data_IF_316041215732
#
_entry.id   IF_316041215732
#
_cell.length_a   1.000
_cell.length_b   1.000
_cell.length_c   1.000
_cell.angle_alpha   90.00
_cell.angle_beta   90.00
_cell.angle_gamma   90.00
#
_symmetry.space_group_name_H-M   'P 1'
#
loop_
_entity.id
_entity.type
_entity.pdbx_description
1 polymer ?
#
# COMPACT_ATOMS: atom_id res chain seq x y z
N UNK A 1 4.70 10.60 6.76
CA UNK A 1 3.67 11.05 5.37
C UNK A 1 4.47 10.42 4.04
N UNK A 2 5.91 10.31 3.60
CA UNK A 2 6.64 10.19 2.52
C UNK A 2 6.63 8.59 2.20
N UNK A 3 6.51 7.97 3.29
CA UNK A 3 6.36 6.48 2.73
C UNK A 3 5.15 5.57 2.04
N UNK A 4 4.12 6.25 2.99
CA UNK A 4 2.84 5.88 2.24
C UNK A 4 2.57 6.32 0.98
N UNK A 5 3.25 7.38 0.65
CA UNK A 5 2.57 8.17 -0.79
C UNK A 5 4.13 7.18 -1.58
N UNK A 6 5.29 6.97 -1.19
CA UNK A 6 6.20 6.04 -2.01
C UNK A 6 5.96 4.65 -2.79
N UNK A 7 4.79 3.90 -1.23
CA UNK A 7 4.29 2.55 -1.88
C UNK A 7 3.29 2.84 -2.33
N UNK A 8 2.10 3.92 -2.24
CA UNK A 8 1.22 4.13 -3.42
C UNK A 8 1.65 3.98 -4.76
N UNK A 9 2.63 4.90 -5.08
CA UNK A 9 3.10 5.02 -6.39
C UNK A 9 3.85 3.81 -6.92
N UNK A 10 4.52 2.65 -6.46
CA UNK A 10 4.93 1.28 -6.53
C UNK A 10 3.80 0.80 -7.05
N UNK A 11 2.55 0.62 -5.96
CA UNK A 11 1.03 -0.31 -6.27
C UNK A 11 0.82 0.70 -7.84
N UNK A 12 1.22 1.31 -7.80
CA UNK A 12 0.15 2.47 -9.39
C UNK A 12 1.05 1.76 -10.77
N UNK A 13 2.55 2.10 -10.15
CA UNK A 13 3.09 1.14 -11.44
C UNK A 13 3.34 -0.22 -11.68
N UNK A 14 2.58 -1.13 -10.34
CA UNK A 14 2.22 -2.23 -10.83
C UNK A 14 1.14 -2.73 -11.02
N UNK A 15 -0.09 -1.29 -11.65
CA UNK A 15 -1.08 -1.87 -12.08
C UNK A 15 -1.84 -1.16 -11.52
N UNK A 16 -2.26 -1.44 -10.21
CA UNK A 16 -3.37 -1.07 -9.24
C UNK A 16 -3.55 0.22 -9.43
N UNK A 17 -5.36 -0.07 -9.21
CA UNK A 17 -5.76 1.58 -8.99
C UNK A 17 -6.42 2.56 -7.84
N UNK A 18 -5.89 3.72 -8.30
CA UNK A 18 -6.51 4.44 -7.25
C UNK A 18 -7.39 4.24 -5.86
N UNK A 19 -8.41 3.65 -6.69
CA UNK A 19 -9.44 2.88 -5.88
C UNK A 19 -8.98 1.94 -4.93
N UNK A 20 -8.26 0.91 -5.61
CA UNK A 20 -7.52 -0.28 -4.81
C UNK A 20 -6.73 0.25 -3.54
N UNK A 21 -5.99 1.05 -4.16
CA UNK A 21 -4.54 1.76 -3.39
C UNK A 21 -5.22 1.94 -1.63
N UNK A 22 -6.44 3.07 -2.35
CA UNK A 22 -7.26 3.46 -1.07
C UNK A 22 -8.52 2.75 -0.22
N UNK A 23 -8.30 1.33 -0.96
CA UNK A 23 -9.30 0.32 -0.22
C UNK A 23 -8.01 -0.19 0.55
N UNK A 24 -6.70 -0.42 0.43
CA UNK A 24 -5.55 -1.32 0.70
C UNK A 24 -5.43 -0.12 1.94
N UNK A 25 -5.28 0.65 2.01
CA UNK A 25 -5.03 1.99 3.07
C UNK A 25 -6.35 1.71 3.95
N UNK A 26 -7.26 1.75 3.82
CA UNK A 26 -8.32 1.87 4.09
C UNK A 26 -8.63 0.85 5.29
N UNK A 27 -8.04 -0.08 4.67
CA UNK A 27 -8.06 -1.52 4.99
C UNK A 27 -7.38 -1.81 6.24
N UNK A 28 -6.07 -1.24 6.20
CA UNK A 28 -5.38 -1.38 6.86
C UNK A 28 -5.56 0.02 8.11
N UNK A 29 -5.79 1.29 8.05
CA UNK A 29 -6.18 2.09 8.87
C UNK A 29 -7.73 1.21 9.70
N UNK A 30 -8.23 0.35 9.52
CA UNK A 30 -9.22 0.55 9.84
C UNK A 30 -10.41 1.23 9.70
N UNK A 31 -10.27 1.97 8.68
CA UNK A 31 -11.82 2.98 8.50
C UNK A 31 -11.42 4.27 9.12
N UNK A 32 -10.24 4.56 10.19
CA UNK A 32 -10.20 5.74 10.20
C UNK A 32 -8.93 6.14 9.37
N UNK A 33 -9.20 7.70 9.60
CA UNK A 33 -8.51 8.71 8.72
C UNK A 33 -6.73 9.04 8.96
N UNK A 34 -6.36 8.87 7.70
CA UNK A 34 -4.74 8.87 8.34
C UNK A 34 -4.20 9.59 8.94
N UNK A 35 -4.86 11.01 8.84
CA UNK A 35 -4.14 11.92 9.80
C UNK A 35 -4.88 11.76 11.76
N UNK A 36 -5.93 11.22 12.04
CA UNK A 36 -5.85 10.18 13.26
C UNK A 36 -5.51 9.52 13.29
N UNK A 37 -4.36 8.71 12.79
CA UNK A 37 -3.58 7.85 13.40
C UNK A 37 -2.39 8.21 13.88
N UNK A 38 -1.99 7.25 15.08
CA UNK A 38 -0.60 6.92 15.60
C UNK A 38 0.86 6.97 14.84
N UNK A 39 1.68 6.91 15.32
CA UNK A 39 2.89 6.77 14.18
C UNK A 39 3.05 5.17 14.15
N UNK A 40 2.57 4.61 15.25
CA UNK A 40 2.46 2.84 14.92
C UNK A 40 1.45 2.17 14.22
N UNK A 41 0.25 3.19 13.70
CA UNK A 41 -0.76 3.05 13.09
C UNK A 41 0.09 2.84 11.54
N UNK A 42 0.72 4.14 11.29
CA UNK A 42 1.00 4.52 10.32
C UNK A 42 2.30 3.73 9.73
N UNK A 43 3.11 2.61 10.67
CA UNK A 43 4.30 2.11 10.60
C UNK A 43 3.41 0.63 9.95
N UNK A 44 2.13 0.22 10.60
CA UNK A 44 1.53 -0.83 10.21
C UNK A 44 0.66 -0.84 8.93
N UNK A 45 0.16 0.66 8.59
CA UNK A 45 -0.48 0.75 7.28
C UNK A 45 0.87 0.84 6.35
N UNK A 46 2.24 1.15 6.33
CA UNK A 46 3.26 1.05 5.72
C UNK A 46 3.55 -0.55 5.25
N UNK A 47 3.53 -1.19 6.78
CA UNK A 47 3.77 -2.62 6.46
C UNK A 47 3.27 -3.59 5.67
N UNK A 48 1.98 -3.36 5.45
CA UNK A 48 0.73 -4.04 4.72
C UNK A 48 1.15 -3.59 3.02
N UNK A 49 1.13 -1.97 3.06
CA UNK A 49 1.20 -1.61 1.79
C UNK A 49 2.24 -2.18 0.98
N UNK A 50 3.56 -2.42 2.14
CA UNK A 50 4.67 -3.00 1.35
C UNK A 50 4.60 -4.67 0.87
N UNK A 51 3.49 -5.20 2.08
CA UNK A 51 3.49 -6.91 1.75
C UNK A 51 2.77 -6.85 0.14
N UNK A 52 1.45 -5.82 0.07
CA UNK A 52 0.78 -5.93 -1.53
C UNK A 52 1.91 -5.50 -2.38
N UNK A 53 3.46 -4.46 -2.31
CA UNK A 53 4.04 -4.05 -3.28
C UNK A 53 4.88 -5.41 -3.70
N UNK A 54 5.21 -6.18 -2.47
CA UNK A 54 6.33 -7.26 -3.14
C UNK A 54 5.66 -8.11 -3.55
N UNK A 55 3.76 -8.64 -3.07
CA UNK A 55 2.76 -9.91 -3.60
C UNK A 55 2.86 -9.71 -5.44
N UNK A 56 2.76 -8.28 -5.77
CA UNK A 56 2.90 -7.84 -7.03
C UNK A 56 3.75 -7.62 -7.97
N UNK A 57 4.84 -7.03 -7.63
CA UNK A 57 6.18 -7.09 -7.77
C UNK A 57 6.75 -9.15 -8.17
N UNK A 58 6.32 -9.94 -7.36
CA UNK A 58 6.31 -11.65 -7.66
C UNK A 58 5.41 -11.36 -8.90
N UNK A 59 4.26 -11.05 -8.62
CA UNK A 59 3.44 -11.65 -9.64
C UNK A 59 3.82 -11.08 -11.32
N UNK A 60 3.80 -10.06 -11.15
CA UNK A 60 4.73 -9.00 -12.65
C UNK A 60 6.23 -9.87 -12.84
N UNK A 61 6.97 -10.24 -11.72
CA UNK A 61 8.34 -10.97 -12.10
C UNK A 61 8.00 -12.80 -12.43
N UNK A 62 7.10 -13.02 -12.03
CA UNK A 62 6.77 -14.44 -12.31
C UNK A 62 6.18 -14.72 -14.04
N UNK A 63 4.98 -13.61 -14.18
CA UNK A 63 4.48 -13.40 -15.61
C UNK A 63 5.53 -13.01 -16.35
N UNK A 64 6.45 -12.27 -16.25
CA UNK A 64 7.34 -11.57 -16.90
C UNK A 64 8.49 -12.95 -17.75
N UNK A 65 8.26 -13.96 -17.55
CA UNK A 65 8.48 -15.24 -17.86
C UNK A 65 8.28 -15.76 -19.52
#
# INVERSE_FOLDING_TARGET
MSLIKSLSNRLSVLGYSGYEISQIINSATGGQDINALTSQDLHQVANTMEHYVQAGSQYVAEYSK
#
